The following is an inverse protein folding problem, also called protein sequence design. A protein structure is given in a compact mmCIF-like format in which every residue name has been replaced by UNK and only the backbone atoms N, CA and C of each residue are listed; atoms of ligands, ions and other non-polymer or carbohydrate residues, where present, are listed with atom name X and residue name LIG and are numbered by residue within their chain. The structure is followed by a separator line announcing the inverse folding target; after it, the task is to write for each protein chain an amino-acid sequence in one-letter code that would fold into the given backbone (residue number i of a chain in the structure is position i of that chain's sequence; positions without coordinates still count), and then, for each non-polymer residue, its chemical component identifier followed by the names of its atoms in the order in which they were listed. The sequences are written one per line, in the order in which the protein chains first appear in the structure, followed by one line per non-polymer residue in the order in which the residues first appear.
data_IF_233931489256
#
_entry.id   IF_233931489256
#
_cell.length_a   1.000
_cell.length_b   1.000
_cell.length_c   1.000
_cell.angle_alpha   90.00
_cell.angle_beta   90.00
_cell.angle_gamma   90.00
#
_symmetry.space_group_name_H-M   'P 1'
#
loop_
_entity.id
_entity.type
_entity.pdbx_description
1 polymer ?
#
# COMPACT_ATOMS: atom_id res chain seq x y z
N UNK A 1 17.71 -0.01 -8.82
CA UNK A 1 16.51 -0.68 -7.93
C UNK A 1 16.19 0.46 -7.80
N UNK A 2 15.10 1.66 -7.73
CA UNK A 2 14.24 3.05 -7.67
C UNK A 2 12.96 3.34 -6.74
N UNK A 3 13.12 3.27 -5.37
CA UNK A 3 11.90 3.36 -5.11
C UNK A 3 11.01 4.81 -6.06
N UNK A 4 9.70 4.40 -6.94
CA UNK A 4 9.17 4.86 -7.38
C UNK A 4 7.95 5.61 -6.91
N UNK A 5 7.40 4.81 -6.05
CA UNK A 5 6.37 5.09 -5.04
C UNK A 5 5.47 3.90 -4.14
N UNK A 6 4.17 3.83 -3.59
CA UNK A 6 3.80 3.17 -2.68
C UNK A 6 2.61 2.62 -3.54
N UNK A 7 2.53 1.59 -3.16
CA UNK A 7 1.03 1.18 -3.50
C UNK A 7 0.61 0.46 -1.91
N UNK A 8 -0.96 0.86 -1.55
CA UNK A 8 -1.88 -0.13 -0.68
C UNK A 8 -1.87 -1.81 -1.31
N UNK A 9 -1.55 -2.12 0.21
CA UNK A 9 -1.12 -3.48 0.29
C UNK A 9 -2.61 -4.41 1.49
N UNK A 10 -3.40 -4.82 1.02
CA UNK A 10 -4.01 -5.70 1.73
C UNK A 10 -3.37 -7.04 2.14
N UNK A 11 -3.10 -7.34 3.27
CA UNK A 11 -2.78 -8.15 4.20
C UNK A 11 -3.97 -9.57 4.23
N UNK A 12 -3.67 -10.75 3.44
CA UNK A 12 -4.64 -11.98 3.71
C UNK A 12 -3.95 -13.26 3.88
N UNK A 13 -3.76 -14.15 4.87
CA UNK A 13 -3.01 -15.17 5.24
C UNK A 13 -1.89 -15.67 4.26
N UNK A 14 -0.64 -15.13 4.26
CA UNK A 14 0.25 -15.44 3.39
C UNK A 14 0.63 -14.56 2.42
N UNK A 15 -0.17 -13.61 1.88
CA UNK A 15 -0.46 -12.84 0.73
C UNK A 15 -0.72 -11.72 0.76
N UNK A 16 0.01 -11.19 -0.31
CA UNK A 16 -0.12 -8.90 -0.37
C UNK A 16 -0.94 -8.52 -1.52
N UNK A 17 -2.28 -8.12 -1.59
CA UNK A 17 -2.83 -7.89 -2.98
C UNK A 17 -3.21 -6.18 -2.96
N UNK A 18 -2.70 -6.36 -4.11
CA UNK A 18 -3.06 -4.32 -4.42
C UNK A 18 -4.25 -4.06 -4.33
N UNK A 19 -4.47 -2.87 -2.89
CA UNK A 19 -6.36 -2.55 -3.02
C UNK A 19 -6.41 -1.69 -4.01
N UNK A 20 -5.56 -1.32 -4.50
CA UNK A 20 -5.53 -0.07 -6.20
C UNK A 20 -4.40 -0.27 -6.78
N UNK A 21 -4.94 -0.13 -8.02
CA UNK A 21 -3.94 0.39 -8.77
C UNK A 21 -2.71 1.50 -9.11
N UNK A 22 -3.07 2.21 -8.11
CA UNK A 22 -2.76 3.59 -8.15
C UNK A 22 -1.74 3.56 -7.36
N UNK A 23 -0.55 4.35 -7.87
CA UNK A 23 0.61 4.32 -7.14
C UNK A 23 0.98 5.97 -6.58
N UNK A 24 1.20 6.36 -5.14
CA UNK A 24 0.95 7.04 -3.97
C UNK A 24 2.49 7.75 -3.64
N UNK A 25 2.41 8.75 -3.46
CA UNK A 25 3.72 9.13 -2.21
C UNK A 25 2.94 8.30 -1.40
N UNK A 26 4.62 8.32 -0.28
CA UNK A 26 4.95 7.51 0.76
C UNK A 26 3.35 8.44 1.83
N UNK A 27 3.30 9.72 1.78
CA UNK A 27 1.99 10.76 3.00
C UNK A 27 1.00 10.08 2.37
N UNK A 28 0.48 10.08 0.99
CA UNK A 28 -1.08 9.81 0.33
C UNK A 28 -1.31 7.83 0.75
N UNK A 29 -0.15 7.09 0.79
CA UNK A 29 -0.70 6.17 1.24
C UNK A 29 -0.67 5.29 2.52
N UNK A 30 -0.18 6.43 3.35
CA UNK A 30 0.32 6.53 4.65
C UNK A 30 -1.72 6.34 5.21
N UNK A 31 -2.16 8.09 4.90
CA UNK A 31 -3.37 8.40 5.11
C UNK A 31 -4.33 7.23 4.55
N UNK A 32 -4.28 6.88 3.36
CA UNK A 32 -5.42 5.88 3.04
C UNK A 32 -5.31 4.60 3.66
N UNK A 33 -4.16 4.22 3.98
CA UNK A 33 -3.92 2.90 4.77
C UNK A 33 -4.64 3.52 6.59
N UNK A 34 -4.33 4.19 7.18
CA UNK A 34 -4.73 5.11 8.31
C UNK A 34 -6.41 4.89 8.35
N UNK A 35 -6.79 5.61 7.40
CA UNK A 35 -8.23 5.44 6.86
C UNK A 35 -8.84 4.07 6.84
N UNK A 36 -8.49 3.41 5.84
CA UNK A 36 -9.14 2.51 6.00
C UNK A 36 -9.07 1.19 7.16
N UNK A 37 -8.24 1.39 8.41
CA UNK A 37 -8.42 0.74 9.19
C UNK A 37 -9.02 1.12 10.35
N UNK A 38 -9.11 2.74 9.95
CA UNK A 38 -10.09 3.07 10.94
C UNK A 38 -11.41 2.98 10.77
N UNK A 39 -12.10 2.90 9.46
CA UNK A 39 -13.14 2.56 8.93
C UNK A 39 -13.80 1.07 8.44
N UNK A 40 -12.45 -0.03 8.50
CA UNK A 40 -13.11 -1.31 8.50
C UNK A 40 -11.67 -2.20 9.38
N UNK A 41 -12.49 -3.29 9.24
CA UNK A 41 -11.49 -3.62 10.26
C UNK A 41 -10.68 -4.77 9.34
N UNK A 42 -9.44 -4.22 9.14
CA UNK A 42 -8.71 -4.91 7.49
C UNK A 42 -7.34 -4.59 8.05
N UNK A 43 -6.45 -5.60 7.45
CA UNK A 43 -5.23 -5.44 7.45
C UNK A 43 -4.19 -4.94 6.30
N UNK A 44 -4.24 -3.54 6.23
CA UNK A 44 -3.35 -2.65 4.85
C UNK A 44 -2.17 -2.15 5.49
N UNK A 45 -1.16 -2.46 4.38
CA UNK A 45 0.23 -1.42 4.55
C UNK A 45 0.35 -0.64 3.33
N UNK A 46 1.40 -0.13 3.16
CA UNK A 46 2.13 0.76 2.36
C UNK A 46 3.66 -0.01 1.85
N UNK A 47 3.41 -0.72 0.93
CA UNK A 47 4.12 -1.59 -0.25
C UNK A 47 5.32 -0.14 -0.73
N UNK A 48 6.67 -0.90 -0.97
CA UNK A 48 7.34 0.25 -1.82
C UNK A 48 7.22 -0.45 -3.54
N UNK A 49 6.99 0.00 -4.57
CA UNK A 49 6.80 0.16 -5.75
C UNK A 49 8.48 0.24 -6.26
N UNK A 50 8.83 -0.61 -6.39
CA UNK A 50 10.33 -0.35 -7.36
C UNK A 50 10.24 -0.59 -8.47
N UNK A 51 11.35 0.16 -9.22
CA UNK A 51 11.94 -0.20 -10.47
C UNK A 51 13.19 -0.71 -11.00
N UNK A 52 13.74 -2.15 -11.16
CA UNK A 52 14.72 -2.50 -11.59
C UNK A 52 15.16 -1.68 -12.82
N UNK A 53 15.98 -1.68 -12.83
CA UNK A 53 17.09 -0.29 -14.16
C UNK A 53 17.58 -1.63 -14.83
#
# INVERSE_FOLDING_TARGET
MQIIGYVLLMLIQGSAVPVTEYIYTQSECDKHAEYLMSVRNVNVVCGEVMRDE
#
